data_IF_719812449149
#
_entry.id   IF_719812449149
#
_cell.length_a   1.000
_cell.length_b   1.000
_cell.length_c   1.000
_cell.angle_alpha   90.00
_cell.angle_beta   90.00
_cell.angle_gamma   90.00
#
_symmetry.space_group_name_H-M   'P 1'
#
loop_
_entity.id
_entity.type
_entity.pdbx_description
1 polymer ?
#
# COMPACT_ATOMS: atom_id res chain seq x y z
N UNK A 1 90.16 -16.05 -16.68
CA UNK A 1 89.50 -14.92 -15.78
C UNK A 1 88.13 -15.38 -15.91
N UNK A 2 88.01 -15.81 -14.79
CA UNK A 2 86.47 -15.47 -14.06
C UNK A 2 85.48 -16.52 -14.22
N UNK A 3 85.13 -17.33 -14.17
CA UNK A 3 83.93 -17.92 -13.48
C UNK A 3 82.79 -17.19 -13.61
N UNK A 4 81.63 -17.55 -13.83
CA UNK A 4 80.34 -17.75 -12.93
C UNK A 4 79.30 -18.51 -13.63
N UNK A 5 78.70 -19.23 -13.25
CA UNK A 5 77.64 -20.20 -12.98
C UNK A 5 76.50 -20.00 -12.55
N UNK A 6 75.63 -19.39 -12.91
CA UNK A 6 74.26 -19.27 -11.92
C UNK A 6 73.38 -20.41 -12.77
N UNK A 7 72.20 -20.73 -11.67
CA UNK A 7 71.20 -21.76 -11.84
C UNK A 7 70.32 -21.35 -11.84
N UNK A 8 68.97 -21.88 -12.26
CA UNK A 8 67.87 -21.30 -12.17
C UNK A 8 67.07 -21.09 -11.34
N UNK A 9 66.48 -20.32 -11.38
CA UNK A 9 64.92 -19.87 -10.50
C UNK A 9 63.97 -20.08 -10.83
N UNK A 10 63.02 -20.58 -9.84
CA UNK A 10 61.76 -21.00 -10.06
C UNK A 10 60.52 -19.91 -10.05
N UNK A 11 59.44 -19.79 -10.85
CA UNK A 11 58.31 -18.81 -11.05
C UNK A 11 57.27 -18.45 -9.42
N UNK A 12 56.61 -17.84 -9.50
CA UNK A 12 54.99 -17.66 -9.93
C UNK A 12 54.69 -16.49 -10.75
N UNK A 13 53.33 -16.79 -11.67
CA UNK A 13 52.77 -16.06 -12.67
C UNK A 13 51.49 -14.88 -11.63
N UNK A 14 51.56 -13.49 -12.80
CA UNK A 14 50.47 -12.74 -12.60
C UNK A 14 49.31 -12.23 -11.48
N UNK A 15 49.84 -10.69 -12.18
CA UNK A 15 49.05 -9.67 -11.54
C UNK A 15 47.66 -9.03 -12.60
N UNK A 16 46.96 -9.51 -13.06
CA UNK A 16 45.42 -9.03 -12.17
C UNK A 16 44.73 -7.82 -12.27
N UNK A 17 44.36 -7.68 -13.53
CA UNK A 17 43.46 -7.00 -13.89
C UNK A 17 43.05 -6.23 -12.47
N UNK A 18 42.59 -4.91 -12.05
CA UNK A 18 42.33 -4.37 -11.14
C UNK A 18 40.79 -4.46 -11.46
N UNK A 19 40.18 -5.17 -11.18
CA UNK A 19 38.54 -5.23 -10.62
C UNK A 19 38.40 -4.26 -9.75
N UNK A 20 38.25 -3.09 -9.77
CA UNK A 20 37.54 -1.98 -9.25
C UNK A 20 36.12 -2.65 -8.65
N UNK A 21 36.40 -3.71 -7.27
CA UNK A 21 35.41 -4.07 -6.73
C UNK A 21 34.54 -2.89 -6.00
N UNK A 22 33.56 -2.24 -7.05
CA UNK A 22 32.51 -1.37 -6.11
C UNK A 22 31.69 -2.19 -5.45
N UNK A 23 32.08 -1.84 -3.82
CA UNK A 23 31.43 -2.12 -2.45
C UNK A 23 29.56 -1.67 -3.00
N UNK A 24 28.62 -1.60 -4.18
CA UNK A 24 27.60 -1.21 -4.01
C UNK A 24 26.99 -2.99 -2.65
N UNK A 25 26.91 -2.62 -1.79
CA UNK A 25 25.97 -3.35 -0.96
C UNK A 25 24.54 -2.46 -1.07
N UNK A 26 24.49 -2.48 -2.27
CA UNK A 26 23.01 -2.30 -2.26
C UNK A 26 22.05 -3.35 -2.66
N UNK A 27 21.36 -4.18 -1.27
CA UNK A 27 20.55 -5.22 -1.33
C UNK A 27 19.64 -5.19 -3.33
N UNK A 28 20.13 -5.56 -3.65
CA UNK A 28 19.61 -6.39 -5.11
C UNK A 28 17.75 -7.11 -4.98
N UNK A 29 16.99 -5.67 -4.66
CA UNK A 29 15.58 -6.78 -4.44
C UNK A 29 15.65 -6.59 -5.86
N UNK A 30 14.97 -8.50 -5.82
CA UNK A 30 14.61 -8.93 -7.08
C UNK A 30 13.68 -8.10 -8.02
N UNK A 31 13.77 -8.61 -9.25
CA UNK A 31 13.36 -7.82 -10.04
C UNK A 31 11.41 -7.70 -9.87
N UNK A 32 11.14 -8.94 -9.15
CA UNK A 32 9.89 -9.11 -9.00
C UNK A 32 9.09 -7.63 -7.70
N UNK A 33 10.56 -8.04 -6.73
CA UNK A 33 10.14 -7.30 -5.56
C UNK A 33 9.94 -5.66 -5.98
N UNK A 34 10.94 -5.72 -7.02
CA UNK A 34 10.94 -4.26 -7.54
C UNK A 34 9.57 -3.24 -8.05
N UNK A 35 9.31 -4.67 -9.25
CA UNK A 35 7.90 -4.19 -9.61
C UNK A 35 6.49 -4.10 -8.46
N UNK A 36 7.02 -5.18 -7.65
CA UNK A 36 5.65 -5.13 -6.48
C UNK A 36 5.35 -3.87 -5.85
N UNK A 37 6.97 -3.43 -5.30
CA UNK A 37 7.15 -2.07 -4.64
C UNK A 37 6.24 -1.03 -5.72
N UNK A 38 6.58 -0.39 -7.02
CA UNK A 38 6.33 0.30 -7.55
C UNK A 38 5.37 -0.09 -8.28
N UNK A 39 4.23 -1.11 -8.02
CA UNK A 39 2.42 -1.11 -8.13
C UNK A 39 2.03 -0.75 -7.20
N UNK A 40 2.26 -1.24 -6.18
CA UNK A 40 2.28 -0.46 -4.53
C UNK A 40 1.80 1.06 -4.22
N UNK A 41 3.02 1.51 -4.48
CA UNK A 41 3.82 3.20 -4.54
C UNK A 41 2.90 3.84 -5.52
N UNK A 42 2.57 3.47 -6.88
CA UNK A 42 1.43 4.15 -7.80
C UNK A 42 0.44 3.75 -7.09
N UNK A 43 -0.28 2.76 -6.51
CA UNK A 43 -1.57 2.03 -5.70
C UNK A 43 -1.57 3.16 -5.03
N UNK A 44 -0.64 3.31 -3.79
CA UNK A 44 -0.95 4.46 -2.60
C UNK A 44 -0.92 5.74 -3.50
N UNK A 45 -0.41 6.36 -4.26
CA UNK A 45 -0.25 7.50 -5.00
C UNK A 45 -1.57 8.25 -5.40
N UNK A 46 -1.82 6.93 -5.98
CA UNK A 46 -3.57 6.82 -7.10
C UNK A 46 -4.49 7.22 -5.76
N UNK A 47 -4.41 6.42 -4.50
CA UNK A 47 -5.33 6.47 -3.71
C UNK A 47 -5.29 7.75 -2.73
N UNK A 48 -4.14 8.61 -2.90
CA UNK A 48 -4.10 9.98 -2.26
C UNK A 48 -4.17 10.71 -3.21
N UNK A 49 -4.52 10.27 -4.43
CA UNK A 49 -4.87 12.01 -5.41
C UNK A 49 -6.49 11.80 -5.36
N UNK A 50 -6.89 10.85 -4.81
CA UNK A 50 -8.49 10.68 -4.67
C UNK A 50 -8.82 11.42 -3.17
N UNK A 51 -7.98 12.04 -2.23
CA UNK A 51 -8.28 12.19 -0.78
C UNK A 51 -9.00 13.65 -0.98
N UNK A 52 -10.11 13.29 -0.32
CA UNK A 52 -10.97 14.78 -0.34
C UNK A 52 -10.00 15.96 0.63
N UNK A 53 -10.64 17.23 1.05
CA UNK A 53 -10.00 17.74 1.78
C UNK A 53 -10.53 17.29 3.09
N UNK A 54 -9.29 17.93 4.31
CA UNK A 54 -9.45 17.05 5.63
C UNK A 54 -10.46 18.83 6.10
N UNK A 55 -10.30 19.38 5.80
CA UNK A 55 -11.33 20.39 6.39
C UNK A 55 -12.92 20.50 5.94
N UNK A 56 -12.77 19.71 5.12
CA UNK A 56 -14.71 19.22 4.79
C UNK A 56 -14.99 18.14 5.58
N UNK A 57 -13.70 17.07 5.91
CA UNK A 57 -14.32 16.09 7.04
C UNK A 57 -14.33 16.53 8.10
N UNK A 58 -14.02 17.98 8.75
CA UNK A 58 -13.53 18.16 10.23
C UNK A 58 -15.23 19.33 10.40
N UNK A 59 -15.48 19.22 9.12
CA UNK A 59 -15.87 20.97 8.75
C UNK A 59 -17.72 20.92 10.38
N UNK A 60 -17.66 21.15 11.06
CA UNK A 60 -18.45 21.70 12.41
C UNK A 60 -19.81 22.00 11.69
N UNK A 61 -20.08 23.06 10.94
CA UNK A 61 -21.11 23.48 10.64
C UNK A 61 -22.06 22.60 10.03
N UNK A 62 -20.93 21.51 9.09
CA UNK A 62 -22.09 20.56 8.31
C UNK A 62 -22.67 19.27 9.18
N UNK A 63 -22.72 19.47 10.22
CA UNK A 63 -22.96 18.00 11.45
C UNK A 63 -24.34 18.53 11.99
N UNK A 64 -25.38 17.49 12.11
CA UNK A 64 -26.76 17.44 11.88
C UNK A 64 -26.81 16.38 12.90
N UNK A 65 -28.02 16.30 13.71
CA UNK A 65 -28.54 15.07 13.94
C UNK A 65 -29.57 14.15 13.54
N UNK A 66 -28.96 12.73 12.89
CA UNK A 66 -30.28 12.15 12.05
C UNK A 66 -31.47 11.87 12.82
N UNK A 67 -32.50 12.24 11.85
CA UNK A 67 -34.05 11.86 12.78
C UNK A 67 -34.43 10.50 12.75
N UNK A 68 -33.92 9.43 12.12
CA UNK A 68 -34.30 7.88 12.13
C UNK A 68 -33.05 7.70 12.37
N UNK A 69 -32.99 5.99 12.12
CA UNK A 69 -31.98 5.36 12.36
C UNK A 69 -32.26 4.60 10.40
N UNK A 70 -33.31 4.97 9.69
CA UNK A 70 -33.00 4.59 7.80
C UNK A 70 -32.32 6.51 7.53
N UNK A 71 -32.41 7.36 8.55
CA UNK A 71 -31.86 8.15 7.87
C UNK A 71 -30.03 8.43 8.26
N UNK A 72 -29.71 7.80 9.50
CA UNK A 72 -28.20 7.40 9.65
C UNK A 72 -27.80 6.58 8.75
N UNK A 73 -28.73 5.64 8.47
CA UNK A 73 -27.81 4.61 7.20
C UNK A 73 -27.33 4.93 6.11
N UNK A 74 -28.43 5.87 5.48
CA UNK A 74 -28.41 6.68 4.47
C UNK A 74 -27.06 7.65 4.32
N UNK A 75 -27.11 8.24 4.99
CA UNK A 75 -25.82 9.49 5.84
C UNK A 75 -24.52 8.59 5.80
N UNK A 76 -24.71 7.46 6.23
CA UNK A 76 -23.26 6.77 6.34
C UNK A 76 -23.12 6.15 5.44
N UNK A 77 -23.74 5.53 4.57
CA UNK A 77 -23.49 5.08 3.26
C UNK A 77 -23.18 6.00 1.75
N UNK A 78 -23.57 7.44 2.14
CA UNK A 78 -23.14 8.37 1.33
C UNK A 78 -21.74 9.27 1.38
N UNK A 79 -21.92 9.42 2.81
CA UNK A 79 -20.41 9.81 3.41
C UNK A 79 -19.53 9.01 3.33
N UNK A 80 -20.04 7.63 3.38
CA UNK A 80 -18.54 6.68 2.69
C UNK A 80 -17.90 6.51 1.61
N UNK A 81 -19.00 6.72 0.95
CA UNK A 81 -18.17 6.94 -0.83
C UNK A 81 -17.56 7.97 -0.89
N UNK A 82 -18.19 9.35 -0.30
CA UNK A 82 -17.31 10.75 -0.36
C UNK A 82 -16.27 10.71 -0.05
N UNK A 83 -16.02 10.09 1.33
CA UNK A 83 -14.92 10.60 2.80
C UNK A 83 -14.00 9.24 2.34
N UNK A 84 -14.30 8.17 0.93
CA UNK A 84 -13.41 6.45 1.43
C UNK A 84 -11.86 6.85 1.39
N UNK A 85 -11.43 7.65 0.89
CA UNK A 85 -10.12 7.15 1.55
C UNK A 85 -9.91 8.14 2.43
N UNK A 86 -10.30 9.02 3.18
CA UNK A 86 -10.20 9.78 4.47
C UNK A 86 -10.43 8.83 5.48
N UNK A 87 -11.31 7.93 5.85
CA UNK A 87 -11.78 7.00 6.42
C UNK A 87 -11.21 5.91 6.56
N UNK A 88 -10.25 5.64 5.18
CA UNK A 88 -9.33 4.64 5.81
C UNK A 88 -8.19 5.16 5.91
N UNK A 89 -7.78 6.36 5.40
CA UNK A 89 -7.02 7.00 6.41
C UNK A 89 -6.85 6.38 8.04
N UNK A 90 -7.84 7.26 8.37
CA UNK A 90 -8.11 7.27 9.56
C UNK A 90 -8.30 5.79 10.15
N UNK A 91 -8.69 5.12 9.91
CA UNK A 91 -8.88 3.68 10.56
C UNK A 91 -7.37 3.25 10.56
N UNK A 92 -6.23 3.57 9.22
CA UNK A 92 -5.28 2.89 9.21
C UNK A 92 -4.41 3.89 10.54
N UNK A 93 -4.69 4.89 10.81
CA UNK A 93 -4.06 5.47 12.00
C UNK A 93 -4.61 4.91 13.34
N UNK A 94 -5.79 4.71 13.57
CA UNK A 94 -6.30 4.29 14.42
C UNK A 94 -5.36 2.75 14.97
N UNK A 95 -5.54 1.85 14.22
CA UNK A 95 -4.81 0.84 14.26
C UNK A 95 -3.27 1.03 13.99
N UNK A 96 -3.00 1.70 13.55
CA UNK A 96 -1.10 1.96 13.66
C UNK A 96 -1.06 2.31 15.08
N UNK A 97 -1.68 3.24 15.94
CA UNK A 97 -1.51 3.67 16.99
C UNK A 97 -1.55 2.27 18.21
N UNK A 98 -2.59 1.95 17.95
CA UNK A 98 -2.92 0.35 18.90
C UNK A 98 -1.99 -0.42 18.34
N UNK A 99 -1.29 -1.09 17.25
CA UNK A 99 -0.17 -1.56 17.19
C UNK A 99 1.00 -1.73 17.90
N UNK A 100 1.14 0.17 17.52
CA UNK A 100 3.04 0.93 18.23
C UNK A 100 2.33 0.98 19.82
N UNK A 101 1.11 1.14 20.34
CA UNK A 101 1.22 0.44 21.72
C UNK A 101 1.61 -0.93 22.07
N UNK A 102 1.07 -1.71 21.52
CA UNK A 102 1.57 -3.09 22.06
C UNK A 102 2.64 -3.67 21.12
N UNK A 103 4.02 -3.77 21.43
CA UNK A 103 5.50 -3.71 21.03
C UNK A 103 5.55 -5.29 20.78
N UNK A 104 4.89 -5.94 21.85
CA UNK A 104 5.27 -7.52 21.47
C UNK A 104 3.88 -8.11 20.59
N UNK A 105 3.37 -7.22 20.32
CA UNK A 105 2.29 -8.13 19.05
C UNK A 105 2.33 -7.41 18.15
N UNK A 106 3.12 -6.33 17.82
CA UNK A 106 3.79 -5.61 16.79
C UNK A 106 5.08 -6.47 16.43
N UNK A 107 5.93 -6.79 17.17
CA UNK A 107 6.98 -7.97 16.79
C UNK A 107 6.73 -9.33 16.59
N UNK A 108 5.61 -9.72 16.76
CA UNK A 108 4.81 -11.05 16.18
C UNK A 108 4.34 -10.84 15.10
N UNK A 109 3.43 -9.92 14.85
CA UNK A 109 3.19 -9.38 13.57
C UNK A 109 4.14 -9.37 12.41
N UNK A 110 4.91 -8.40 12.59
CA UNK A 110 6.72 -8.35 11.95
C UNK A 110 7.57 -9.83 11.90
N UNK A 111 7.36 -10.28 12.54
CA UNK A 111 7.97 -11.42 12.99
C UNK A 111 7.44 -12.66 11.59
N UNK A 112 6.20 -12.70 11.53
CA UNK A 112 5.29 -13.26 11.02
C UNK A 112 5.32 -13.19 9.31
N UNK A 113 5.15 -11.59 8.76
CA UNK A 113 5.02 -10.79 8.05
C UNK A 113 6.79 -11.39 7.20
N UNK A 114 7.93 -11.12 7.92
CA UNK A 114 9.05 -11.42 7.46
C UNK A 114 9.13 -12.95 7.17
N UNK A 115 8.42 -13.92 7.88
CA UNK A 115 8.84 -15.16 7.50
C UNK A 115 8.35 -15.54 6.11
N UNK A 116 6.84 -15.27 6.25
CA UNK A 116 6.23 -14.93 4.72
C UNK A 116 7.21 -14.27 3.33
N UNK A 117 7.47 -13.31 3.88
CA UNK A 117 8.47 -12.57 2.72
C UNK A 117 9.76 -13.11 2.40
N UNK A 118 10.56 -13.71 3.48
CA UNK A 118 11.83 -14.13 3.62
C UNK A 118 11.17 -15.66 1.94
N UNK A 119 10.02 -16.58 3.26
CA UNK A 119 10.08 -17.99 2.61
C UNK A 119 9.47 -17.86 0.39
N UNK A 120 8.59 -16.61 0.23
CA UNK A 120 7.70 -16.52 -0.82
C UNK A 120 8.38 -15.67 -1.77
N UNK A 121 8.45 -14.29 -1.14
CA UNK A 121 8.77 -13.09 -1.82
C UNK A 121 10.69 -12.73 -2.11
N UNK A 122 11.52 -13.06 -1.02
CA UNK A 122 12.65 -12.93 -1.45
C UNK A 122 13.74 -14.67 -1.95
N UNK A 123 13.00 -15.41 -1.19
CA UNK A 123 13.29 -16.83 -2.31
C UNK A 123 13.07 -17.10 -3.70
N UNK A 124 14.65 -17.66 -4.14
CA UNK A 124 14.97 -17.86 -5.35
C UNK A 124 13.60 -19.20 -5.44
N UNK A 125 12.87 -19.00 -6.45
CA UNK A 125 12.24 -20.57 -7.01
C UNK A 125 13.09 -21.66 -6.71
N UNK A 126 14.28 -21.72 -7.05
CA UNK A 126 14.69 -23.36 -7.39
C UNK A 126 15.57 -23.37 -5.85
N UNK A 127 15.51 -22.83 -4.77
CA UNK A 127 16.25 -22.67 -3.61
C UNK A 127 15.68 -23.25 -2.56
N UNK A 128 15.61 -25.17 -2.45
CA UNK A 128 15.26 -26.11 -1.26
C UNK A 128 15.46 -25.10 0.31
N UNK A 129 14.67 -25.38 0.74
CA UNK A 129 14.45 -25.43 2.16
C UNK A 129 14.60 -26.48 3.16
N UNK A 130 16.38 -26.75 3.60
CA UNK A 130 17.05 -27.34 4.27
C UNK A 130 16.95 -26.96 5.42
N UNK A 131 16.41 -28.11 6.72
CA UNK A 131 16.58 -27.61 8.33
C UNK A 131 16.84 -28.84 8.74
N UNK A 132 17.87 -29.00 9.58
CA UNK A 132 18.83 -29.81 9.82
C UNK A 132 18.93 -31.36 9.07
N UNK A 133 19.70 -30.71 7.46
CA UNK A 133 19.92 -31.34 6.56
C UNK A 133 18.40 -32.26 6.10
N UNK A 134 17.59 -32.23 6.47
CA UNK A 134 16.33 -32.82 5.64
C UNK A 134 15.56 -31.58 4.46
N UNK A 135 15.18 -31.68 3.21
CA UNK A 135 14.85 -30.59 2.61
C UNK A 135 13.13 -30.99 2.46
N UNK A 136 12.33 -29.68 2.97
CA UNK A 136 11.14 -29.29 2.95
C UNK A 136 10.55 -28.55 1.66
N UNK A 137 9.02 -29.54 1.39
CA UNK A 137 8.57 -29.17 -0.05
C UNK A 137 7.86 -27.71 0.24
N UNK A 138 6.86 -27.60 -0.60
CA UNK A 138 6.78 -26.44 -0.50
C UNK A 138 5.52 -26.47 0.11
N UNK A 139 4.85 -27.19 -0.25
CA UNK A 139 3.73 -28.15 0.34
C UNK A 139 3.69 -27.82 2.31
N UNK A 140 4.83 -28.92 2.88
CA UNK A 140 4.77 -28.51 3.92
C UNK A 140 5.14 -27.25 4.38
N UNK A 141 6.16 -26.48 3.69
CA UNK A 141 6.46 -25.25 4.19
C UNK A 141 4.97 -24.33 4.38
N UNK A 142 4.11 -24.26 3.40
CA UNK A 142 2.81 -23.69 3.58
C UNK A 142 2.35 -23.74 4.68
N UNK A 143 2.00 -25.52 4.68
CA UNK A 143 1.11 -25.76 6.02
C UNK A 143 1.52 -25.43 7.17
N UNK A 144 2.65 -25.82 7.58
CA UNK A 144 3.30 -24.81 9.00
C UNK A 144 3.54 -23.54 8.71
N UNK A 145 3.56 -22.86 7.57
CA UNK A 145 3.45 -20.88 7.99
C UNK A 145 1.88 -20.98 8.08
N UNK A 146 1.29 -21.12 7.62
CA UNK A 146 0.00 -21.28 7.86
C UNK A 146 -0.73 -21.65 9.13
N UNK A 147 -0.49 -22.78 9.71
CA UNK A 147 -0.52 -23.42 10.87
C UNK A 147 0.07 -22.77 11.90
N UNK A 148 1.58 -21.69 11.58
CA UNK A 148 2.00 -20.78 12.63
C UNK A 148 1.04 -19.39 12.66
N UNK A 149 0.73 -19.27 11.41
CA UNK A 149 -0.38 -18.01 11.32
C UNK A 149 -1.43 -17.98 12.28
N UNK A 150 -2.25 -19.04 12.44
CA UNK A 150 -3.31 -19.13 12.91
C UNK A 150 -3.20 -19.45 14.36
N UNK A 151 -2.15 -19.88 14.57
CA UNK A 151 -1.73 -20.45 16.41
C UNK A 151 -1.20 -18.97 16.94
N UNK A 152 -0.62 -18.01 16.46
CA UNK A 152 -0.01 -16.39 16.54
C UNK A 152 -1.59 -15.66 16.59
N UNK A 153 -2.68 -16.01 15.44
CA UNK A 153 -3.87 -15.26 15.52
C UNK A 153 -4.46 -15.55 17.07
N UNK A 154 -4.74 -16.36 17.18
CA UNK A 154 -5.49 -17.11 17.83
C UNK A 154 -5.13 -17.01 19.29
N UNK A 155 -3.52 -17.82 19.99
CA UNK A 155 -3.14 -18.02 21.35
C UNK A 155 -2.30 -16.19 21.49
N UNK A 156 -2.24 -15.41 20.50
CA UNK A 156 -1.91 -14.27 21.05
C UNK A 156 -2.82 -13.08 21.16
N UNK A 157 -2.07 -12.00 21.81
CA UNK A 157 -3.48 -10.87 21.66
C UNK A 157 -3.77 -10.00 20.43
N UNK A 158 -3.03 -10.28 19.34
CA UNK A 158 -3.04 -9.64 18.37
C UNK A 158 -4.21 -9.70 17.63
N UNK A 159 -5.16 -10.99 17.77
CA UNK A 159 -6.10 -10.75 17.14
C UNK A 159 -7.14 -9.87 18.09
N UNK A 160 -7.53 -9.97 18.97
CA UNK A 160 -8.42 -9.03 19.18
C UNK A 160 -7.97 -7.81 19.61
N UNK A 161 -6.42 -7.52 19.50
CA UNK A 161 -6.53 -6.03 19.42
C UNK A 161 -6.63 -5.47 17.85
N UNK A 162 -6.41 -6.06 17.15
CA UNK A 162 -6.80 -5.74 15.32
C UNK A 162 -8.09 -5.92 15.25
N UNK A 163 -9.12 -6.86 16.31
CA UNK A 163 -10.85 -6.54 16.33
C UNK A 163 -11.03 -5.16 17.17
N UNK A 164 -10.98 -5.23 18.02
CA UNK A 164 -11.06 -4.50 19.02
C UNK A 164 -10.67 -2.85 18.13
N UNK A 165 -9.48 -2.91 17.74
CA UNK A 165 -8.68 -1.19 16.95
C UNK A 165 -9.90 -0.90 16.10
N UNK A 166 -10.16 -2.07 14.98
CA UNK A 166 -11.35 -2.32 13.63
C UNK A 166 -12.78 -1.66 14.44
N UNK A 167 -13.19 -2.24 15.62
CA UNK A 167 -14.35 -1.78 16.31
C UNK A 167 -14.58 -0.91 16.18
N UNK A 168 -13.49 0.19 17.15
CA UNK A 168 -13.45 1.50 17.72
C UNK A 168 -13.08 2.47 16.62
N UNK A 169 -12.58 1.95 15.20
CA UNK A 169 -12.33 2.75 14.08
C UNK A 169 -13.59 2.72 13.15
N UNK A 170 -14.39 1.69 12.76
CA UNK A 170 -15.87 1.40 12.17
C UNK A 170 -16.60 2.39 13.03
N UNK A 171 -16.77 2.52 14.61
CA UNK A 171 -17.32 3.63 15.21
C UNK A 171 -17.14 4.73 15.36
N UNK A 172 -16.21 5.24 15.22
CA UNK A 172 -15.92 6.50 14.97
C UNK A 172 -16.25 7.19 13.72
N UNK A 173 -15.77 6.46 11.97
CA UNK A 173 -16.63 6.48 10.43
C UNK A 173 -17.80 6.37 11.15
N UNK A 174 -18.56 5.54 11.30
CA UNK A 174 -20.39 5.40 11.66
C UNK A 174 -20.53 6.30 11.96
N UNK A 175 -20.23 6.62 13.20
CA UNK A 175 -20.51 7.99 13.96
C UNK A 175 -20.74 9.07 13.21
N UNK A 176 -19.17 9.50 12.73
CA UNK A 176 -19.30 10.49 11.96
C UNK A 176 -20.12 10.74 10.73
N UNK A 177 -20.13 9.74 9.92
CA UNK A 177 -20.99 9.47 8.67
C UNK A 177 -22.77 10.02 8.92
N UNK A 178 -23.06 9.45 10.40
CA UNK A 178 -24.12 9.35 10.39
C UNK A 178 -25.13 10.71 11.23
N UNK A 179 -23.76 11.44 11.93
CA UNK A 179 -24.07 12.89 11.94
C UNK A 179 -23.68 14.05 11.29
N UNK A 180 -22.69 13.28 10.11
CA UNK A 180 -22.32 14.66 8.77
C UNK A 180 -23.34 15.04 7.94
N UNK A 181 -24.09 15.72 7.59
CA UNK A 181 -25.22 16.04 6.81
C UNK A 181 -24.41 15.97 5.33
N UNK A 182 -25.43 15.28 4.62
CA UNK A 182 -24.64 14.74 3.12
C UNK A 182 -25.26 16.26 1.73
N UNK A 183 -26.07 16.81 2.61
CA UNK A 183 -26.56 17.55 1.50
C UNK A 183 -26.21 18.94 0.95
N UNK A 184 -24.89 19.75 1.81
CA UNK A 184 -23.78 20.19 1.11
C UNK A 184 -22.96 19.55 0.06
N UNK A 185 -23.04 18.34 0.21
CA UNK A 185 -21.81 18.11 -0.52
C UNK A 185 -22.38 17.20 -1.82
N UNK A 186 -23.70 17.01 -2.18
CA UNK A 186 -24.62 17.04 -3.28
C UNK A 186 -24.67 18.08 -4.33
N UNK A 187 -24.66 19.45 -4.06
CA UNK A 187 -24.91 20.84 -4.23
C UNK A 187 -23.90 20.98 -4.96
N UNK A 188 -22.52 20.71 -4.66
CA UNK A 188 -21.28 21.05 -5.30
C UNK A 188 -21.15 19.95 -6.27
N UNK A 189 -20.98 18.66 -6.06
CA UNK A 189 -20.86 18.01 -6.87
C UNK A 189 -22.04 17.75 -8.21
N UNK A 190 -23.01 18.33 -8.14
CA UNK A 190 -23.98 18.17 -9.39
C UNK A 190 -23.87 19.85 -10.19
N UNK A 191 -23.56 20.88 -9.29
CA UNK A 191 -22.66 22.04 -9.92
C UNK A 191 -21.88 21.68 -11.09
N UNK A 192 -20.82 20.87 -10.69
CA UNK A 192 -19.39 20.43 -11.35
C UNK A 192 -19.87 19.43 -12.43
N UNK A 193 -20.72 18.56 -12.23
CA UNK A 193 -21.12 17.11 -13.16
C UNK A 193 -21.94 18.30 -14.25
N UNK A 194 -22.77 19.25 -13.73
CA UNK A 194 -23.46 20.19 -14.98
C UNK A 194 -23.04 20.97 -15.88
N UNK A 195 -21.88 21.39 -14.99
CA UNK A 195 -21.17 22.03 -15.85
C UNK A 195 -20.19 21.72 -16.68
N UNK A 196 -19.70 20.08 -16.61
CA UNK A 196 -18.83 19.16 -17.32
C UNK A 196 -19.79 19.24 -18.80
N UNK A 197 -21.17 18.46 -18.33
CA UNK A 197 -21.88 18.33 -19.79
C UNK A 197 -22.28 19.30 -20.35
N UNK A 198 -22.44 20.82 -19.90
CA UNK A 198 -22.80 21.61 -20.61
C UNK A 198 -21.45 22.36 -21.46
N UNK A 199 -20.62 22.31 -20.95
CA UNK A 199 -18.87 22.58 -21.78
C UNK A 199 -18.50 21.81 -22.44
N UNK A 200 -19.19 19.96 -23.01
CA UNK A 200 -18.79 19.30 -23.74
C UNK A 200 -19.75 20.03 -25.39
N UNK A 201 -20.98 20.23 -24.91
CA UNK A 201 -22.20 20.38 -25.70
C UNK A 201 -21.64 22.10 -26.35
N UNK A 202 -21.21 23.13 -25.29
CA UNK A 202 -20.93 24.26 -25.86
C UNK A 202 -19.88 24.33 -27.00
N UNK A 203 -18.58 23.47 -26.34
CA UNK A 203 -17.23 23.52 -27.44
C UNK A 203 -17.94 22.57 -28.16
N UNK A 204 -19.07 21.70 -28.76
CA UNK A 204 -19.10 21.61 -29.92
C UNK A 204 -20.11 21.94 -31.02
N UNK A 205 -21.16 22.80 -30.16
CA UNK A 205 -21.97 23.91 -30.93
C UNK A 205 -20.57 24.93 -31.52
N UNK A 206 -19.54 25.25 -30.76
CA UNK A 206 -18.74 26.17 -31.23
C UNK A 206 -17.81 25.68 -32.00
N UNK A 207 -17.32 24.46 -32.66
CA UNK A 207 -16.55 24.08 -33.50
C UNK A 207 -17.40 23.54 -34.13
N UNK A 208 -18.73 23.22 -34.67
CA UNK A 208 -19.46 22.96 -35.94
C UNK A 208 -20.13 24.45 -36.32
N UNK A 209 -20.04 25.43 -35.75
CA UNK A 209 -19.89 26.96 -36.56
C UNK A 209 -18.91 27.63 -37.11
N UNK A 210 -17.68 27.32 -36.34
CA UNK A 210 -16.54 27.74 -36.83
C UNK A 210 -16.01 26.57 -38.24
N UNK A 211 -16.39 25.59 -38.10
CA UNK A 211 -16.27 24.89 -39.42
C UNK A 211 -17.22 25.04 -40.64
N UNK A 212 -18.59 25.38 -40.23
CA UNK A 212 -19.56 26.28 -41.50
C UNK A 212 -18.94 27.32 -41.76
N UNK A 213 -18.22 28.35 -40.80
CA UNK A 213 -17.96 29.48 -42.29
C UNK A 213 -16.94 29.67 -42.14
N UNK A 214 -15.99 28.69 -42.03
CA UNK A 214 -14.54 28.55 -42.45
C UNK A 214 -14.89 27.37 -44.09
N UNK A 215 -16.00 27.22 -44.36
CA UNK A 215 -16.29 26.15 -45.19
C UNK A 215 -17.02 26.92 -46.45
N UNK A 216 -17.46 28.56 -45.97
CA UNK A 216 -18.11 29.42 -46.71
C UNK A 216 -17.27 30.81 -47.45
N UNK A 217 -15.72 30.77 -47.20
CA UNK A 217 -14.79 31.33 -47.51
C UNK A 217 -13.67 30.66 -48.70
#
# INVERSE_FOLDING_TARGET
>A
MSSSQNLPISDPPSSATGNTTTWSSTISATPALRAFIAGLTESTRRAFTRRRPWYELIDRTAFSKPESLTDATSRIRKNYNYFRVNYIALLSVVLAFCLLSHPFSLLTIVSLAGAWLLLYIFRAPDQPVVIGGRTFSDREILGILVTLTVFVVFLTSVGSLLMSATLIGVGIICVHGAFRDPEDLFLDDQDVAGAGLLSSFSGAATSAAVADVMARV
#
